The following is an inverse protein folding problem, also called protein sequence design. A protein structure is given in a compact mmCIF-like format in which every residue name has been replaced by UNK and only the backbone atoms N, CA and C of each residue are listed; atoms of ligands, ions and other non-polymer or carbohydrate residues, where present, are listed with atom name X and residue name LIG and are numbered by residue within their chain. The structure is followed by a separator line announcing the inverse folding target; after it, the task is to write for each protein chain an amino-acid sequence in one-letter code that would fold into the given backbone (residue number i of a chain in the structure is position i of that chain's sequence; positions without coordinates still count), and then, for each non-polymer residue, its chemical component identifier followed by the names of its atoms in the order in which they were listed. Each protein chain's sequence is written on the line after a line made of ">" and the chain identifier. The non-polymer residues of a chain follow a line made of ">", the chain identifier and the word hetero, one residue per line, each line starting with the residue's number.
data_IF_258989638210
#
_entry.id   IF_258989638210
#
_cell.length_a   1.000
_cell.length_b   1.000
_cell.length_c   1.000
_cell.angle_alpha   90.00
_cell.angle_beta   90.00
_cell.angle_gamma   90.00
#
_symmetry.space_group_name_H-M   'P 1'
#
loop_
_entity.id
_entity.type
_entity.pdbx_description
1 polymer ?
#
# COMPACT_ATOMS: atom_id res chain seq x y z
N UNK A 1 -23.14 -0.06 -0.63
CA UNK A 1 -21.78 -0.09 -1.32
C UNK A 1 -20.70 0.43 -0.61
N UNK A 2 -19.46 -1.18 -0.03
CA UNK A 2 -18.69 -0.35 1.01
C UNK A 2 -17.67 0.19 0.22
N UNK A 3 -17.54 1.27 -0.52
CA UNK A 3 -16.32 1.58 -1.08
C UNK A 3 -15.30 2.69 -0.09
N UNK A 4 -14.02 2.30 -0.39
CA UNK A 4 -13.13 2.81 0.13
C UNK A 4 -13.13 4.27 -0.53
N UNK A 5 -13.14 5.52 0.74
CA UNK A 5 -13.53 6.92 0.46
C UNK A 5 -11.72 7.74 1.19
N UNK A 6 -11.76 8.78 1.01
CA UNK A 6 -11.17 9.88 1.15
C UNK A 6 -11.02 10.81 2.43
N UNK A 7 -10.29 10.77 3.69
CA UNK A 7 -11.01 11.44 4.49
C UNK A 7 -9.64 12.15 5.18
N UNK A 8 -9.74 13.21 5.51
CA UNK A 8 -8.97 14.02 6.72
C UNK A 8 -8.47 13.31 7.89
N UNK A 9 -7.12 12.94 8.26
CA UNK A 9 -6.84 12.75 9.23
C UNK A 9 -8.07 13.13 10.51
N UNK A 10 -8.15 14.57 10.89
CA UNK A 10 -9.04 14.92 11.85
C UNK A 10 -10.52 14.41 11.76
N UNK A 11 -11.07 14.09 10.79
CA UNK A 11 -12.52 13.12 9.88
C UNK A 11 -12.36 12.12 10.92
N UNK A 12 -10.71 11.22 10.88
CA UNK A 12 -11.13 10.06 11.34
C UNK A 12 -11.17 9.58 12.87
N UNK A 13 -12.05 9.24 13.52
CA UNK A 13 -12.13 8.64 14.73
C UNK A 13 -10.85 7.98 15.42
N UNK A 14 -9.72 8.95 15.60
CA UNK A 14 -7.99 7.90 16.50
C UNK A 14 -8.62 6.78 17.68
N UNK A 15 -10.06 6.90 17.83
CA UNK A 15 -9.76 6.25 19.46
C UNK A 15 -10.81 4.80 18.62
N UNK A 16 -10.77 4.78 17.32
CA UNK A 16 -11.56 3.45 16.82
C UNK A 16 -10.73 2.26 17.18
N UNK A 17 -11.28 1.06 17.73
CA UNK A 17 -10.55 -0.20 18.25
C UNK A 17 -9.64 -0.81 17.22
N UNK A 18 -10.20 -0.36 15.73
CA UNK A 18 -9.38 -0.48 14.61
C UNK A 18 -7.83 -0.05 14.99
N UNK A 19 -7.54 1.09 15.24
CA UNK A 19 -6.06 1.46 15.49
C UNK A 19 -5.04 0.56 16.80
N UNK A 20 -5.89 -0.33 17.31
CA UNK A 20 -5.41 -0.55 18.60
C UNK A 20 -3.95 -1.47 18.51
N UNK A 21 -3.97 -2.18 17.22
CA UNK A 21 -2.48 -2.84 17.18
C UNK A 21 -1.63 -1.96 16.32
N UNK A 22 -2.19 -1.14 15.27
CA UNK A 22 -1.03 0.28 15.31
C UNK A 22 -0.46 0.90 16.68
N UNK A 23 -1.19 1.03 17.55
CA UNK A 23 -0.36 1.45 18.67
C UNK A 23 0.26 0.66 19.66
N UNK A 24 -0.02 -0.63 19.95
CA UNK A 24 1.09 -1.35 20.37
C UNK A 24 2.22 -1.76 19.04
N UNK A 25 2.46 -1.68 18.00
CA UNK A 25 3.51 -1.41 17.28
C UNK A 25 4.11 -0.68 17.44
N UNK A 26 3.78 0.85 16.90
CA UNK A 26 4.26 1.70 16.93
C UNK A 26 3.97 2.64 18.21
N UNK A 27 5.20 2.89 18.70
CA UNK A 27 4.95 3.47 20.15
C UNK A 27 4.88 4.97 19.85
N UNK A 28 4.03 6.08 20.08
CA UNK A 28 3.72 6.77 19.61
C UNK A 28 3.16 7.28 18.06
N UNK A 29 2.08 5.99 17.87
CA UNK A 29 0.83 6.39 17.32
C UNK A 29 0.11 7.91 17.15
N UNK A 30 -0.57 7.62 18.32
CA UNK A 30 -1.75 8.69 18.38
C UNK A 30 -0.84 10.09 17.78
N UNK A 31 0.37 10.27 18.51
CA UNK A 31 1.14 11.95 18.72
C UNK A 31 1.42 12.31 16.91
N UNK A 32 1.40 11.05 16.29
CA UNK A 32 2.00 11.48 14.82
C UNK A 32 0.95 11.39 14.17
N UNK A 33 -0.57 10.59 14.27
CA UNK A 33 -1.97 10.44 13.46
C UNK A 33 -2.02 11.85 13.73
N UNK A 34 -2.21 12.68 15.06
CA UNK A 34 -2.46 13.78 15.40
C UNK A 34 -2.27 14.93 14.73
N UNK A 35 -0.89 15.11 14.67
CA UNK A 35 -0.01 16.01 13.73
C UNK A 35 -0.09 15.73 12.05
N UNK A 36 -0.78 14.57 11.53
CA UNK A 36 -1.36 14.65 10.26
C UNK A 36 -2.94 14.99 10.07
N UNK A 37 -3.52 16.19 10.87
CA UNK A 37 -4.73 16.09 10.81
C UNK A 37 -5.23 16.61 9.54
N UNK A 38 -4.30 17.62 9.27
CA UNK A 38 -5.06 18.30 7.65
C UNK A 38 -4.01 17.19 6.13
N UNK A 39 -3.83 16.17 6.58
CA UNK A 39 -3.73 15.12 5.50
C UNK A 39 -4.44 14.08 5.30
N UNK A 40 -4.56 13.21 4.00
CA UNK A 40 -5.64 12.74 3.76
C UNK A 40 -5.14 11.00 3.90
N UNK A 41 -6.18 10.16 3.98
CA UNK A 41 -5.79 8.48 4.43
C UNK A 41 -7.02 8.40 3.58
N UNK A 42 -7.23 6.93 3.26
CA UNK A 42 -8.29 6.31 2.73
C UNK A 42 -8.69 5.27 3.27
N UNK A 43 -9.70 5.15 3.68
CA UNK A 43 -10.78 4.51 4.70
C UNK A 43 -11.47 3.85 4.29
N UNK A 44 -12.10 2.31 4.78
CA UNK A 44 -13.52 2.00 4.44
C UNK A 44 -13.91 1.30 5.66
N UNK A 45 -15.22 1.73 5.81
CA UNK A 45 -15.92 0.93 6.85
C UNK A 45 -16.85 0.16 5.83
N UNK A 46 -16.93 -0.92 6.78
CA UNK A 46 -18.61 -1.85 6.84
C UNK A 46 -19.03 -1.60 8.47
N UNK A 47 -20.40 -1.55 8.25
CA UNK A 47 -21.57 -1.35 9.34
C UNK A 47 -20.87 -0.51 10.24
N UNK A 48 -20.21 0.99 10.04
CA UNK A 48 -19.91 2.46 10.71
C UNK A 48 -18.73 1.79 11.65
N UNK A 49 -18.12 0.70 10.99
CA UNK A 49 -16.72 0.05 11.83
C UNK A 49 -15.76 0.45 10.40
N UNK A 50 -14.49 0.91 11.33
CA UNK A 50 -13.17 1.20 10.37
C UNK A 50 -13.25 -0.27 10.08
N UNK A 51 -12.51 -1.14 8.64
CA UNK A 51 -11.58 -2.31 8.77
C UNK A 51 -10.70 -1.96 7.57
N UNK A 52 -10.47 -0.75 7.03
CA UNK A 52 -9.28 -0.43 6.60
C UNK A 52 -8.81 0.57 6.09
N UNK A 53 -7.44 1.67 6.52
CA UNK A 53 -6.72 2.29 6.44
C UNK A 53 -5.62 2.48 5.64
N UNK A 54 -5.55 3.44 4.94
CA UNK A 54 -4.22 3.73 4.44
C UNK A 54 -3.64 5.07 3.55
N UNK A 55 -2.60 5.47 4.41
CA UNK A 55 -1.93 6.54 4.31
C UNK A 55 -0.56 6.87 3.11
N UNK A 56 -0.61 7.04 2.27
CA UNK A 56 0.59 7.84 1.19
C UNK A 56 1.28 9.04 1.28
N UNK A 57 2.51 8.64 0.98
CA UNK A 57 3.62 10.00 1.54
C UNK A 57 3.97 9.83 -0.31
N UNK A 58 4.16 11.41 -0.71
CA UNK A 58 5.75 11.60 -1.52
C UNK A 58 6.80 11.76 -0.92
N UNK A 59 8.00 11.24 -1.89
CA UNK A 59 9.01 12.21 -1.05
C UNK A 59 9.89 11.99 -2.10
N UNK A 60 10.98 12.85 -2.38
CA UNK A 60 11.86 13.08 -3.19
C UNK A 60 12.97 12.77 -3.00
N UNK A 61 13.92 12.66 -4.24
CA UNK A 61 15.48 12.23 -4.25
C UNK A 61 15.72 11.00 -3.78
N UNK A 62 15.86 10.66 -2.14
CA UNK A 62 16.27 9.42 -1.70
C UNK A 62 15.76 9.36 -0.26
N UNK A 63 15.55 7.88 0.42
CA UNK A 63 15.02 7.57 1.49
C UNK A 63 16.80 6.76 1.96
N UNK A 64 17.10 7.58 3.12
CA UNK A 64 18.45 6.96 3.98
C UNK A 64 18.18 6.15 5.02
N UNK A 65 16.53 6.29 5.41
CA UNK A 65 16.65 5.57 6.56
C UNK A 65 16.70 3.77 6.63
N UNK A 66 16.74 3.59 5.65
CA UNK A 66 16.82 2.35 4.78
C UNK A 66 18.01 1.47 4.90
N UNK A 67 18.37 0.86 5.22
CA UNK A 67 19.80 -0.22 5.19
C UNK A 67 19.56 -0.70 3.11
N UNK A 68 20.66 0.02 2.71
CA UNK A 68 20.59 0.52 1.09
C UNK A 68 19.59 1.11 1.04
N UNK A 69 19.98 2.82 0.89
CA UNK A 69 19.35 3.86 0.33
C UNK A 69 18.85 3.75 -0.55
N UNK A 70 17.07 4.21 -1.05
CA UNK A 70 16.86 4.60 -2.24
C UNK A 70 16.86 5.45 -2.91
N UNK A 71 17.09 5.85 -4.23
CA UNK A 71 16.99 7.04 -5.19
C UNK A 71 16.65 6.51 -6.24
N UNK A 72 15.96 7.30 -6.27
CA UNK A 72 15.14 8.04 -7.59
C UNK A 72 13.95 9.51 -7.22
N UNK A 73 13.84 10.24 -8.48
CA UNK A 73 13.55 11.36 -8.45
C UNK A 73 12.13 11.16 -7.87
N UNK A 74 11.21 10.80 -7.84
CA UNK A 74 9.80 10.66 -7.10
C UNK A 74 9.59 9.15 -6.46
N UNK A 75 9.21 9.20 -4.96
CA UNK A 75 8.94 7.90 -4.40
C UNK A 75 7.48 8.05 -3.52
N UNK A 76 6.70 6.90 -4.00
CA UNK A 76 5.61 6.92 -3.31
C UNK A 76 6.41 5.66 -2.01
N UNK A 77 5.76 6.55 -0.83
CA UNK A 77 5.56 5.78 0.30
C UNK A 77 4.72 5.52 1.02
N UNK A 78 3.91 4.23 0.63
CA UNK A 78 2.77 3.52 1.53
C UNK A 78 3.23 3.65 3.49
N UNK A 79 2.84 4.46 3.84
CA UNK A 79 3.51 4.96 5.46
C UNK A 79 2.70 4.29 6.33
N UNK A 80 1.74 3.95 6.02
CA UNK A 80 0.50 2.86 7.16
C UNK A 80 -0.77 2.49 6.47
N UNK A 81 -0.18 0.82 6.36
CA UNK A 81 -1.70 -0.05 5.76
C UNK A 81 -1.99 -0.74 7.05
N UNK A 82 -3.03 -0.97 6.80
CA UNK A 82 -4.14 -1.68 7.61
C UNK A 82 -5.01 -2.00 7.09
N UNK A 83 -5.63 -3.43 7.61
CA UNK A 83 -7.03 -4.20 6.85
C UNK A 83 -7.23 -4.96 7.76
N UNK A 84 -8.48 -4.60 8.48
CA UNK A 84 -9.29 -5.93 8.82
C UNK A 84 -10.05 -7.03 8.71
N UNK A 85 -10.33 -6.66 7.27
CA UNK A 85 -11.41 -8.42 7.23
C UNK A 85 -10.70 -8.89 6.11
N UNK A 86 -10.44 -10.25 6.26
CA UNK A 86 -10.06 -11.32 6.30
C UNK A 86 -10.47 -12.36 5.07
N UNK A 87 -9.89 -12.50 3.94
CA UNK A 87 -10.90 -13.23 3.04
C UNK A 87 -11.37 -12.79 2.14
N UNK A 88 -11.29 -11.23 1.56
CA UNK A 88 -11.86 -10.15 1.09
C UNK A 88 -10.50 -10.01 0.15
N UNK A 89 -11.38 -9.36 -1.37
CA UNK A 89 -11.07 -8.63 -2.34
C UNK A 89 -10.48 -7.01 -1.61
N UNK A 90 -10.51 -6.78 -0.34
CA UNK A 90 -10.20 -5.60 -0.12
C UNK A 90 -8.56 -5.27 -0.12
N UNK A 91 -7.93 -5.87 0.42
CA UNK A 91 -6.30 -5.87 0.41
C UNK A 91 -5.80 -4.93 -1.61
N UNK A 92 -6.82 -5.69 -2.23
CA UNK A 92 -6.25 -5.76 -3.07
C UNK A 92 -7.23 -4.39 -4.09
N UNK A 93 -8.17 -4.13 -3.55
CA UNK A 93 -8.87 -2.38 -3.71
C UNK A 93 -7.56 -1.55 -3.45
N UNK A 94 -7.50 -2.08 -2.00
CA UNK A 94 -6.32 -0.91 -1.68
C UNK A 94 -5.09 -0.70 -2.42
N UNK A 95 -4.51 -2.02 -3.00
CA UNK A 95 -3.56 -1.71 -3.55
C UNK A 95 -3.40 -1.00 -5.30
N UNK A 96 -5.13 -1.44 -5.42
CA UNK A 96 -5.36 -0.55 -6.76
C UNK A 96 -5.20 0.79 -6.69
N UNK A 97 -5.35 1.87 -5.43
CA UNK A 97 -5.69 3.24 -4.98
C UNK A 97 -3.83 3.10 -5.10
N UNK A 98 -3.01 2.06 -4.83
CA UNK A 98 -1.64 3.57 -4.20
C UNK A 98 -1.03 2.56 -5.85
N UNK A 99 -1.24 2.03 -6.55
CA UNK A 99 -1.33 2.51 -7.77
C UNK A 99 -1.35 3.09 -8.76
N UNK A 100 -2.51 3.32 -8.71
CA UNK A 100 -3.08 4.74 -9.34
C UNK A 100 -2.72 6.04 -9.12
N UNK A 101 -2.79 6.56 -7.66
CA UNK A 101 -1.71 7.55 -6.93
C UNK A 101 -0.60 7.06 -7.70
N UNK A 102 0.37 6.02 -7.60
CA UNK A 102 1.84 5.86 -8.33
C UNK A 102 1.69 6.58 -9.83
N UNK A 103 0.95 5.99 -10.88
CA UNK A 103 0.68 6.50 -11.69
C UNK A 103 0.06 8.11 -11.88
N UNK A 104 -0.58 8.15 -11.30
CA UNK A 104 -0.80 10.18 -11.11
C UNK A 104 -0.14 10.83 -10.93
N UNK A 105 0.82 10.19 -10.06
CA UNK A 105 2.21 11.27 -9.52
C UNK A 105 3.44 10.79 -10.44
N UNK A 106 3.33 10.27 -10.91
CA UNK A 106 4.43 9.77 -12.36
C UNK A 106 5.45 9.46 -11.59
N UNK A 107 5.70 8.16 -10.12
CA UNK A 107 6.36 8.35 -9.37
C UNK A 107 7.15 6.81 -10.06
N UNK A 108 8.92 6.36 -9.84
CA UNK A 108 9.34 6.19 -10.23
C UNK A 108 9.50 4.38 -9.36
N UNK A 109 9.49 4.70 -7.78
CA UNK A 109 9.08 3.85 -6.92
C UNK A 109 8.13 3.71 -6.41
N UNK A 110 7.63 2.93 -5.47
CA UNK A 110 6.80 2.70 -4.98
C UNK A 110 7.37 1.84 -3.67
N UNK A 111 7.26 2.35 -1.94
CA UNK A 111 7.63 1.21 -1.40
C UNK A 111 6.64 0.95 -0.05
N UNK A 112 7.24 0.05 0.93
CA UNK A 112 6.59 -0.06 2.08
C UNK A 112 7.35 -0.56 3.04
N UNK A 113 6.78 -0.60 4.47
CA UNK A 113 7.68 -0.77 5.32
C UNK A 113 6.51 -2.19 6.42
N UNK A 114 7.17 -3.21 6.25
CA UNK A 114 6.30 -4.14 7.18
C UNK A 114 7.23 -4.73 7.94
N UNK A 115 6.56 -5.15 9.42
CA UNK A 115 7.02 -5.97 10.26
C UNK A 115 7.22 -7.65 9.45
N UNK A 116 7.76 -8.31 10.31
CA UNK A 116 7.63 -9.51 9.41
C UNK A 116 6.64 -10.30 9.74
N UNK A 117 5.96 -10.41 11.19
CA UNK A 117 4.97 -10.93 11.55
C UNK A 117 3.44 -10.70 11.01
N UNK A 118 3.29 -9.69 9.98
CA UNK A 118 2.12 -9.48 8.87
C UNK A 118 2.57 -10.19 7.59
N UNK A 119 2.65 -11.81 7.94
CA UNK A 119 2.69 -12.30 6.65
C UNK A 119 2.06 -11.64 5.66
N UNK A 120 0.21 -12.02 5.74
CA UNK A 120 -0.64 -11.83 5.18
C UNK A 120 -0.52 -10.41 4.26
N UNK A 121 0.34 -9.25 4.67
CA UNK A 121 0.21 -8.10 4.23
C UNK A 121 1.41 -8.21 3.27
N UNK A 122 2.84 -9.26 3.71
CA UNK A 122 3.78 -9.16 2.73
C UNK A 122 3.27 -10.04 1.28
N UNK A 123 2.21 -11.28 1.84
CA UNK A 123 2.43 -11.90 0.68
C UNK A 123 1.37 -11.36 -0.84
N UNK A 124 0.58 -10.00 0.42
CA UNK A 124 -0.16 -9.17 -0.76
C UNK A 124 0.56 -8.54 -1.50
N UNK A 125 1.44 -7.40 -0.90
CA UNK A 125 2.34 -6.70 -1.66
C UNK A 125 3.19 -7.31 -2.56
N UNK A 126 3.78 -8.31 -2.06
CA UNK A 126 4.33 -9.74 -3.32
C UNK A 126 3.87 -9.87 -4.18
N UNK A 127 2.49 -10.13 -4.65
CA UNK A 127 1.64 -10.69 -5.75
C UNK A 127 1.42 -9.73 -6.78
N UNK A 128 1.63 -8.18 -5.87
CA UNK A 128 1.32 -7.17 -6.91
C UNK A 128 2.83 -6.29 -7.04
N UNK A 129 4.09 -7.32 -7.07
CA UNK A 129 5.04 -6.66 -7.72
C UNK A 129 6.28 -6.04 -7.06
N UNK A 130 6.04 -6.03 -5.65
CA UNK A 130 6.64 -5.72 -4.50
C UNK A 130 8.09 -6.52 -3.99
N UNK A 131 9.06 -6.17 -4.01
CA UNK A 131 10.07 -7.63 -3.81
C UNK A 131 11.01 -6.84 -2.36
N UNK A 132 11.45 -7.66 -1.47
CA UNK A 132 12.16 -7.41 -0.40
C UNK A 132 13.01 -6.67 -1.13
N UNK A 133 13.40 -5.75 -0.27
CA UNK A 133 14.76 -4.72 -0.80
C UNK A 133 15.87 -4.24 0.25
N UNK A 134 15.20 -4.93 1.21
CA UNK A 134 16.35 -4.04 2.31
C UNK A 134 15.19 -3.82 3.80
N UNK A 135 16.08 -3.13 4.98
CA UNK A 135 15.10 -3.32 5.99
C UNK A 135 15.36 -1.91 7.01
N UNK A 136 14.51 -1.91 7.62
CA UNK A 136 14.84 -0.35 8.17
C UNK A 136 14.65 -0.20 10.05
N UNK A 137 14.93 -0.07 10.30
CA UNK A 137 15.67 0.35 11.99
C UNK A 137 16.31 -0.58 12.55
N UNK A 138 16.18 -1.30 13.71
CA UNK A 138 17.00 -1.72 14.36
C UNK A 138 16.67 -2.74 16.08
N UNK A 139 17.01 -3.82 15.79
CA UNK A 139 16.43 -4.73 16.94
C UNK A 139 14.88 -5.17 16.78
N UNK A 140 14.22 -4.84 17.80
CA UNK A 140 12.79 -5.46 17.60
C UNK A 140 11.68 -4.55 16.67
N UNK A 141 12.43 -2.89 16.44
CA UNK A 141 11.44 -1.89 15.93
C UNK A 141 12.13 -2.58 14.08
N UNK A 142 12.70 -3.40 14.05
CA UNK A 142 13.05 -3.72 12.36
C UNK A 142 12.03 -4.06 11.50
N UNK A 143 11.94 -3.65 10.81
CA UNK A 143 10.68 -3.67 9.38
C UNK A 143 11.42 -3.80 8.02
N UNK A 144 11.05 -5.09 7.44
CA UNK A 144 11.05 -5.16 6.09
C UNK A 144 10.72 -4.20 4.99
N UNK A 145 11.77 -4.04 4.26
CA UNK A 145 11.60 -3.15 3.17
C UNK A 145 10.77 -3.65 2.18
N UNK A 146 9.87 -3.72 1.21
CA UNK A 146 9.56 -4.05 0.09
C UNK A 146 9.09 -2.79 -0.77
N UNK A 147 9.79 -3.18 -2.21
CA UNK A 147 9.81 -2.13 -3.31
C UNK A 147 9.36 -2.38 -4.73
N UNK A 148 8.77 -1.27 -5.16
CA UNK A 148 8.19 -1.97 -6.86
C UNK A 148 8.58 -0.89 -7.78
N UNK A 149 9.34 -0.80 -8.32
CA UNK A 149 9.85 -0.32 -9.56
C UNK A 149 8.72 -0.05 -10.66
N UNK A 150 8.06 1.13 -11.06
CA UNK A 150 7.01 1.05 -11.83
C UNK A 150 7.57 1.85 -13.18
N UNK A 151 8.65 1.33 -13.66
CA UNK A 151 9.57 1.22 -14.95
C UNK A 151 9.34 -0.65 -15.69
N UNK A 152 9.38 -1.41 -14.44
CA UNK A 152 9.66 -2.82 -14.48
C UNK A 152 8.54 -3.56 -15.31
N UNK A 153 8.71 -4.24 -16.36
CA UNK A 153 7.56 -5.09 -16.95
C UNK A 153 8.37 -6.92 -16.47
N UNK A 154 7.58 -7.26 -16.08
CA UNK A 154 7.64 -8.90 -15.83
C UNK A 154 6.87 -9.96 -16.57
N UNK A 155 5.51 -9.69 -17.44
CA UNK A 155 5.25 -10.30 -17.75
C UNK A 155 3.65 -11.14 -17.10
N UNK A 156 3.99 -10.87 -16.03
CA UNK A 156 2.54 -11.23 -15.65
C UNK A 156 2.05 -9.99 -14.67
N UNK A 157 0.78 -10.61 -15.23
CA UNK A 157 -0.32 -9.54 -14.88
C UNK A 157 -0.46 -8.31 -13.48
N UNK A 158 -0.68 -9.74 -12.71
CA UNK A 158 -0.80 -8.81 -11.33
C UNK A 158 0.65 -8.45 -10.99
N UNK A 159 1.68 -8.86 -11.50
CA UNK A 159 3.07 -8.06 -10.91
C UNK A 159 3.10 -6.51 -11.51
N UNK A 160 3.05 -6.54 -13.05
CA UNK A 160 3.08 -5.89 -13.64
C UNK A 160 1.84 -4.56 -13.44
N UNK A 161 0.81 -4.75 -12.91
CA UNK A 161 0.17 -3.89 -12.87
C UNK A 161 0.47 -2.68 -12.31
N UNK A 162 0.22 -1.66 -12.39
CA UNK A 162 -0.76 -0.71 -13.48
C UNK A 162 -0.12 -1.23 -15.09
N UNK A 163 0.95 -1.01 -14.99
CA UNK A 163 1.32 -0.97 -16.60
C UNK A 163 1.45 -2.42 -17.02
N UNK A 164 -0.08 -3.06 -17.55
CA UNK A 164 -0.18 -4.11 -18.09
C UNK A 164 -0.02 -3.39 -19.63
N UNK A 165 0.88 -4.42 -20.40
CA UNK A 165 1.06 -4.69 -22.07
C UNK A 165 -0.42 -4.94 -22.87
N UNK A 166 -1.37 -4.02 -23.47
CA UNK A 166 -2.14 -4.54 -24.28
C UNK A 166 -2.28 -5.50 -24.95
N UNK A 167 -1.20 -6.79 -24.77
CA UNK A 167 -1.25 -7.99 -25.77
C UNK A 167 -1.83 -8.55 -24.40
N UNK A 168 -0.82 -8.65 -23.47
CA UNK A 168 -1.20 -9.24 -22.01
C UNK A 168 -2.43 -9.20 -21.43
N UNK A 169 -3.18 -7.86 -21.89
CA UNK A 169 -4.73 -7.38 -21.24
C UNK A 169 -5.53 -8.11 -22.42
N UNK A 170 -5.33 -8.22 -23.96
CA UNK A 170 -6.22 -9.07 -24.84
C UNK A 170 -6.31 -10.73 -24.88
N UNK A 171 -5.15 -11.42 -23.41
CA UNK A 171 -5.03 -12.52 -24.15
C UNK A 171 -5.72 -13.07 -22.57
N UNK A 172 -5.55 -11.94 -21.69
CA UNK A 172 -6.44 -12.25 -20.31
C UNK A 172 -7.78 -12.11 -20.55
N UNK A 173 -8.27 -10.98 -21.04
CA UNK A 173 -9.46 -10.76 -21.40
C UNK A 173 -10.64 -11.66 -22.56
N UNK A 174 -9.69 -12.11 -23.15
CA UNK A 174 -10.08 -13.39 -24.41
C UNK A 174 -10.33 -14.93 -23.21
N UNK A 175 -9.67 -14.66 -22.14
CA UNK A 175 -9.96 -16.27 -21.62
C UNK A 175 -10.61 -15.47 -20.28
N UNK A 176 -11.04 -14.77 -20.36
CA UNK A 176 -12.73 -14.24 -18.89
C UNK A 176 -13.99 -14.54 -19.86
N UNK A 177 -13.61 -13.73 -21.01
CA UNK A 177 -15.26 -13.66 -21.83
C UNK A 177 -15.22 -14.73 -22.63
N UNK A 178 -16.44 -15.17 -22.38
CA UNK A 178 -17.01 -16.26 -23.82
C UNK A 178 -16.94 -15.73 -25.01
N UNK A 179 -16.83 -16.23 -26.06
CA UNK A 179 -16.95 -16.03 -27.46
C UNK A 179 -17.99 -15.63 -27.90
N UNK A 180 -18.39 -14.34 -28.21
CA UNK A 180 -19.62 -14.33 -28.91
C UNK A 180 -19.42 -14.71 -30.20
N UNK A 181 -19.75 -15.56 -30.70
CA UNK A 181 -19.84 -15.87 -32.10
C UNK A 181 -20.96 -15.17 -32.55
#
# INVERSE_FOLDING_TARGET
>A
MNNIIKRTFEEINLQDPFFQSLRADYPGFDDWFKRKSNQNAFVQYIDEKLVGFLYLKIEKMYVEDVVTPIYADKILKVGTFKIDAHGTKMGEQFIKIIMDCALCEKVDVCYVTIYEKHKSLIDLVQQFGFEFYGTKGKGENKENVYLKRMNIITGDIKKDFPLVDYKSVKKYLLGIYPKYH
#
